data_IF_329703592572
#
_entry.id   IF_329703592572
#
_cell.length_a   1.000
_cell.length_b   1.000
_cell.length_c   1.000
_cell.angle_alpha   90.00
_cell.angle_beta   90.00
_cell.angle_gamma   90.00
#
_symmetry.space_group_name_H-M   'P 1'
#
loop_
_entity.id
_entity.type
_entity.pdbx_description
1 polymer ?
#
# COMPACT_ATOMS: atom_id res chain seq x y z
N UNK A 1 -63.32 -50.85 -46.01
CA UNK A 1 -62.67 -50.19 -47.02
C UNK A 1 -62.30 -48.83 -46.69
N UNK A 2 -61.03 -47.88 -46.41
CA UNK A 2 -60.36 -46.90 -46.49
C UNK A 2 -60.54 -45.99 -44.98
N UNK A 3 -59.51 -46.01 -44.43
CA UNK A 3 -58.63 -45.11 -44.05
C UNK A 3 -59.68 -43.16 -43.56
N UNK A 4 -59.24 -43.37 -42.26
CA UNK A 4 -58.62 -41.93 -41.60
C UNK A 4 -57.66 -40.79 -42.32
N UNK A 5 -58.01 -39.54 -42.17
CA UNK A 5 -58.16 -39.07 -40.26
C UNK A 5 -57.87 -37.58 -40.39
N UNK A 6 -57.97 -36.66 -39.30
CA UNK A 6 -57.01 -35.67 -38.49
C UNK A 6 -58.51 -34.69 -38.43
N UNK A 7 -58.22 -34.37 -36.75
CA UNK A 7 -58.16 -33.16 -36.15
C UNK A 7 -57.20 -31.86 -36.15
N UNK A 8 -57.47 -30.95 -36.48
CA UNK A 8 -56.68 -30.06 -36.35
C UNK A 8 -56.64 -28.99 -34.90
N UNK A 9 -55.26 -29.45 -33.73
CA UNK A 9 -55.25 -28.12 -32.94
C UNK A 9 -54.59 -27.21 -32.91
N UNK A 10 -54.93 -26.34 -31.63
CA UNK A 10 -54.32 -24.73 -32.09
C UNK A 10 -52.63 -24.81 -32.22
N UNK A 11 -52.01 -23.73 -32.73
CA UNK A 11 -50.70 -23.10 -32.59
C UNK A 11 -50.26 -22.89 -31.40
N UNK A 12 -49.17 -23.76 -31.07
CA UNK A 12 -48.33 -23.35 -30.05
C UNK A 12 -46.76 -22.22 -30.58
N UNK A 13 -46.27 -21.33 -29.77
CA UNK A 13 -45.48 -20.25 -30.11
C UNK A 13 -44.59 -21.00 -30.42
N UNK A 14 -43.86 -20.31 -31.52
CA UNK A 14 -41.86 -21.04 -31.55
C UNK A 14 -40.98 -20.82 -30.74
N UNK A 15 -40.24 -21.52 -30.21
CA UNK A 15 -38.83 -20.72 -29.48
C UNK A 15 -37.95 -20.22 -30.22
N UNK A 16 -37.77 -18.93 -29.38
CA UNK A 16 -36.64 -18.52 -29.55
C UNK A 16 -35.44 -18.83 -29.68
N UNK A 17 -34.63 -18.20 -30.62
CA UNK A 17 -33.36 -18.89 -31.57
C UNK A 17 -31.87 -18.97 -30.45
N UNK A 18 -31.19 -20.14 -29.84
CA UNK A 18 -30.35 -20.25 -29.11
C UNK A 18 -29.24 -19.26 -29.60
N UNK A 19 -28.28 -18.51 -28.41
CA UNK A 19 -27.00 -17.74 -29.29
C UNK A 19 -25.89 -19.01 -29.59
N UNK A 20 -25.54 -18.15 -30.66
CA UNK A 20 -24.39 -19.06 -31.33
C UNK A 20 -23.25 -18.22 -30.59
N UNK A 21 -22.87 -19.21 -29.84
CA UNK A 21 -21.54 -19.41 -29.75
C UNK A 21 -20.47 -19.81 -30.50
N UNK A 22 -20.13 -17.56 -30.78
CA UNK A 22 -19.03 -17.56 -31.50
C UNK A 22 -17.71 -18.16 -30.81
N UNK A 23 -16.87 -19.07 -31.28
CA UNK A 23 -15.89 -19.52 -31.30
C UNK A 23 -14.90 -18.86 -31.78
N UNK A 24 -14.44 -17.40 -31.59
CA UNK A 24 -13.12 -16.38 -31.95
C UNK A 24 -12.72 -15.88 -30.65
N UNK A 25 -12.64 -16.80 -29.50
CA UNK A 25 -11.94 -15.83 -28.24
C UNK A 25 -10.62 -15.92 -28.93
N UNK A 26 -9.42 -15.02 -29.26
CA UNK A 26 -8.30 -14.86 -29.93
C UNK A 26 -7.46 -14.95 -28.11
N UNK A 27 -6.61 -16.37 -28.79
CA UNK A 27 -5.35 -16.57 -28.06
C UNK A 27 -4.87 -15.36 -28.32
N UNK A 28 -4.99 -14.38 -26.94
CA UNK A 28 -3.70 -13.07 -26.90
C UNK A 28 -2.67 -13.84 -25.99
N UNK A 29 -2.04 -15.13 -26.47
CA UNK A 29 -0.59 -14.76 -25.69
C UNK A 29 0.12 -13.45 -25.63
N UNK A 30 0.18 -12.35 -24.92
CA UNK A 30 0.86 -11.22 -24.78
C UNK A 30 2.04 -11.95 -24.53
N UNK A 31 3.23 -11.98 -25.59
CA UNK A 31 4.13 -11.81 -25.34
C UNK A 31 4.67 -10.06 -24.54
N UNK A 32 4.44 -10.79 -23.31
CA UNK A 32 5.28 -9.59 -22.52
C UNK A 32 6.34 -9.81 -22.69
N UNK A 33 7.50 -9.84 -23.62
CA UNK A 33 8.91 -9.43 -23.71
C UNK A 33 8.96 -8.43 -22.37
N UNK A 34 9.16 -9.31 -21.64
CA UNK A 34 10.06 -8.55 -20.42
C UNK A 34 11.05 -7.75 -20.64
N UNK A 35 10.80 -6.25 -20.74
CA UNK A 35 11.81 -5.31 -21.34
C UNK A 35 12.80 -5.62 -20.11
N UNK A 36 14.04 -5.60 -20.73
CA UNK A 36 15.06 -5.66 -20.01
C UNK A 36 15.37 -4.61 -18.51
N UNK A 37 14.64 -3.43 -19.03
CA UNK A 37 14.13 -2.14 -18.03
C UNK A 37 14.22 -2.52 -16.84
N UNK A 38 13.03 -3.46 -16.51
CA UNK A 38 12.32 -3.93 -15.53
C UNK A 38 13.50 -4.50 -14.77
N UNK A 39 14.64 -4.54 -14.71
CA UNK A 39 15.64 -5.37 -13.77
C UNK A 39 16.53 -4.82 -13.20
N UNK A 40 17.05 -3.30 -13.53
CA UNK A 40 17.46 -2.67 -12.95
C UNK A 40 17.99 -2.69 -11.28
N UNK A 41 18.47 -3.51 -10.78
CA UNK A 41 18.51 -3.44 -8.95
C UNK A 41 19.05 -2.52 -8.72
N UNK A 42 18.84 -1.45 -7.72
CA UNK A 42 19.29 -1.24 -6.93
C UNK A 42 19.68 -1.86 -5.78
N UNK A 43 20.99 -2.16 -5.44
CA UNK A 43 21.47 -2.56 -4.37
C UNK A 43 21.37 -2.01 -3.15
N UNK A 44 21.66 -2.49 -2.21
CA UNK A 44 21.55 -2.62 -0.67
C UNK A 44 22.53 -1.52 -0.56
N UNK A 45 22.36 -0.73 0.62
CA UNK A 45 23.35 0.32 0.36
C UNK A 45 24.82 -0.23 1.57
N UNK A 46 24.42 -1.72 2.70
CA UNK A 46 25.09 -2.00 3.80
C UNK A 46 25.39 -3.55 3.16
N UNK A 47 25.97 -4.16 4.06
CA UNK A 47 26.21 -5.57 3.78
C UNK A 47 26.35 -5.71 5.17
N UNK A 48 25.10 -6.74 6.03
CA UNK A 48 24.25 -7.25 7.56
C UNK A 48 25.54 -7.95 7.76
N UNK A 49 26.31 -8.02 9.12
CA UNK A 49 27.26 -8.61 9.36
C UNK A 49 26.86 -9.72 10.00
N UNK A 50 27.75 -10.68 9.89
CA UNK A 50 27.89 -12.69 10.26
C UNK A 50 27.90 -13.43 9.17
N UNK A 51 27.94 -14.33 9.92
CA UNK A 51 28.59 -15.01 8.76
C UNK A 51 27.68 -15.78 7.28
N UNK A 52 27.65 -16.25 6.45
CA UNK A 52 26.77 -16.66 5.06
C UNK A 52 25.92 -17.46 5.58
N UNK A 53 24.64 -18.18 5.31
CA UNK A 53 24.21 -18.89 5.72
C UNK A 53 24.11 -19.77 5.08
N UNK A 54 24.54 -21.38 6.03
CA UNK A 54 24.38 -22.39 5.95
C UNK A 54 23.79 -23.24 4.86
N UNK A 55 24.20 -24.22 3.91
CA UNK A 55 23.20 -25.11 3.15
C UNK A 55 22.07 -25.59 3.94
N UNK A 56 22.18 -25.76 5.26
CA UNK A 56 20.97 -26.20 6.09
C UNK A 56 20.24 -25.29 6.35
N UNK A 57 20.41 -23.87 6.51
CA UNK A 57 19.26 -22.86 6.85
C UNK A 57 18.95 -22.51 5.49
N UNK A 58 19.44 -22.81 4.42
CA UNK A 58 19.00 -22.43 2.72
C UNK A 58 17.77 -23.89 2.56
N UNK A 59 17.67 -24.78 3.20
CA UNK A 59 17.07 -26.30 3.04
C UNK A 59 15.89 -26.02 3.82
N UNK A 60 15.95 -25.33 5.24
CA UNK A 60 15.07 -25.18 6.46
C UNK A 60 14.68 -23.75 5.72
N UNK A 61 14.66 -22.98 4.93
CA UNK A 61 14.05 -21.96 4.49
C UNK A 61 13.40 -22.32 3.01
N UNK A 62 13.67 -22.67 1.93
CA UNK A 62 12.98 -24.23 1.11
C UNK A 62 11.74 -24.58 1.68
N UNK A 63 11.80 -25.37 2.52
CA UNK A 63 10.82 -26.24 3.03
C UNK A 63 9.75 -25.77 3.76
N UNK A 64 10.23 -24.35 4.93
CA UNK A 64 9.10 -23.26 5.17
C UNK A 64 8.67 -22.39 3.89
N UNK A 65 8.92 -22.08 2.92
CA UNK A 65 8.51 -21.20 1.53
C UNK A 65 7.32 -22.47 1.17
N UNK A 66 7.56 -23.72 0.85
CA UNK A 66 6.75 -24.54 0.56
C UNK A 66 5.99 -24.71 1.44
N UNK A 67 5.77 -25.03 2.61
CA UNK A 67 4.65 -25.50 3.82
C UNK A 67 3.86 -24.50 4.34
N UNK A 68 4.25 -23.46 4.63
CA UNK A 68 3.56 -21.97 5.12
C UNK A 68 3.33 -20.98 4.30
N UNK A 69 1.89 -20.87 4.49
CA UNK A 69 0.99 -19.50 3.76
C UNK A 69 1.79 -18.64 4.19
N UNK A 70 1.76 -17.39 3.34
CA UNK A 70 2.55 -16.04 2.77
C UNK A 70 1.74 -15.05 3.08
N UNK A 71 0.03 -14.84 2.90
CA UNK A 71 -0.70 -14.78 2.35
C UNK A 71 -0.65 -12.62 2.92
N UNK A 72 0.17 -12.24 3.67
CA UNK A 72 0.33 -10.59 3.86
C UNK A 72 1.13 -10.09 2.80
N UNK A 73 2.32 -11.06 2.75
CA UNK A 73 3.74 -10.96 1.79
C UNK A 73 2.82 -10.91 0.36
N UNK A 74 1.82 -11.97 -0.05
CA UNK A 74 1.72 -12.23 -1.56
C UNK A 74 0.41 -11.19 -1.59
N UNK A 75 0.04 -10.43 -0.67
CA UNK A 75 -0.53 -9.39 -1.20
C UNK A 75 -0.50 -8.01 -1.22
N UNK A 76 1.25 -7.87 -1.19
CA UNK A 76 2.18 -6.87 -2.05
C UNK A 76 1.89 -6.67 -3.51
N UNK A 77 0.97 -5.99 -3.97
CA UNK A 77 0.55 -5.66 -5.83
C UNK A 77 1.50 -5.05 -5.98
N UNK A 78 2.21 -3.94 -5.68
CA UNK A 78 3.16 -2.61 -6.18
C UNK A 78 4.15 -2.72 -5.73
N UNK A 79 4.94 -1.72 -6.67
CA UNK A 79 6.05 -1.71 -6.08
C UNK A 79 6.82 -0.05 -6.62
N UNK A 80 6.72 0.96 -5.88
CA UNK A 80 6.96 2.18 -5.77
C UNK A 80 8.39 2.70 -5.77
N UNK A 81 8.90 3.46 -6.23
CA UNK A 81 10.49 3.93 -6.12
C UNK A 81 10.23 5.42 -6.31
N UNK A 82 10.67 5.60 -4.81
CA UNK A 82 10.97 7.30 -4.11
C UNK A 82 12.19 7.78 -3.46
N UNK A 83 11.91 8.57 -3.00
CA UNK A 83 13.04 9.41 -2.04
C UNK A 83 12.63 9.93 -0.80
N UNK A 84 13.40 9.83 0.44
CA UNK A 84 12.90 9.97 1.63
C UNK A 84 14.32 11.58 2.00
N UNK A 85 13.56 12.19 2.84
CA UNK A 85 14.72 12.79 4.12
C UNK A 85 14.35 12.64 5.27
N UNK A 86 15.42 12.66 6.08
CA UNK A 86 14.80 13.08 7.72
C UNK A 86 14.50 14.17 7.73
N UNK A 87 13.12 14.12 8.70
CA UNK A 87 12.61 15.46 9.28
C UNK A 87 13.36 16.40 10.12
N UNK A 88 13.82 17.33 10.02
CA UNK A 88 14.90 18.40 10.46
C UNK A 88 16.19 18.39 9.59
N UNK A 89 16.38 17.27 8.90
CA UNK A 89 17.47 17.07 8.04
C UNK A 89 17.90 16.67 7.06
N UNK A 90 17.76 17.60 6.31
CA UNK A 90 17.38 17.54 4.56
C UNK A 90 18.41 16.88 4.04
N UNK A 91 19.85 17.17 4.42
CA UNK A 91 20.87 16.74 4.09
C UNK A 91 21.03 14.90 4.05
N UNK A 92 20.28 14.62 4.94
CA UNK A 92 20.35 12.88 5.05
C UNK A 92 19.03 12.50 3.78
N UNK A 93 19.10 12.44 2.63
CA UNK A 93 18.40 11.79 1.76
C UNK A 93 18.70 10.70 1.43
N UNK A 94 17.65 9.75 0.84
CA UNK A 94 17.76 8.23 0.57
C UNK A 94 17.09 7.86 -0.43
N UNK A 95 17.44 7.08 -1.54
CA UNK A 95 15.96 5.99 -1.87
C UNK A 95 15.74 5.25 -1.51
N UNK A 96 14.35 4.97 -1.66
CA UNK A 96 13.00 4.35 -0.69
C UNK A 96 12.29 3.47 -1.66
N UNK A 97 12.25 2.28 -1.43
CA UNK A 97 11.80 1.28 -2.17
C UNK A 97 10.25 0.61 -1.67
N UNK A 98 9.44 0.86 -1.74
CA UNK A 98 7.96 0.68 -1.04
C UNK A 98 7.41 -0.01 -2.20
N UNK A 99 7.15 -1.47 -1.06
CA UNK A 99 6.39 -3.21 -1.35
C UNK A 99 5.10 -2.77 -0.55
N UNK A 100 3.95 -2.72 -1.80
CA UNK A 100 2.56 -1.79 -1.44
C UNK A 100 2.01 -3.20 -0.85
N UNK A 101 0.75 -2.88 -0.22
CA UNK A 101 -0.48 -3.20 0.02
C UNK A 101 -1.75 -2.33 -0.25
N UNK A 102 -2.49 -2.50 -0.81
CA UNK A 102 -4.02 -2.26 -1.16
C UNK A 102 -4.95 -2.27 -0.22
N UNK A 103 -5.06 -1.97 1.06
CA UNK A 103 -5.71 -2.73 1.91
C UNK A 103 -7.39 -2.53 1.74
N UNK A 104 -7.66 -0.68 0.69
CA UNK A 104 -8.82 -0.66 0.25
C UNK A 104 -8.71 0.69 -0.41
N UNK A 105 -9.84 1.03 -0.78
CA UNK A 105 -9.54 2.84 -2.20
C UNK A 105 -9.10 3.91 -1.26
N UNK A 106 -9.26 3.48 -0.06
CA UNK A 106 -8.54 4.92 0.81
C UNK A 106 -6.95 4.90 1.87
N UNK A 107 -6.66 3.32 1.91
CA UNK A 107 -5.69 2.86 2.50
C UNK A 107 -4.96 1.99 2.16
N UNK A 108 -3.52 2.32 2.20
CA UNK A 108 -2.62 1.41 1.63
C UNK A 108 -1.45 1.26 2.82
N UNK A 109 -0.57 0.56 2.73
CA UNK A 109 0.34 0.20 3.56
C UNK A 109 1.82 -0.30 2.86
N UNK A 110 3.09 -0.12 3.13
CA UNK A 110 3.97 -0.12 2.41
C UNK A 110 5.14 -0.65 3.04
N UNK A 111 5.94 -1.85 3.03
CA UNK A 111 7.03 -1.87 3.79
C UNK A 111 8.25 -1.41 2.72
N UNK A 112 9.23 -0.94 2.92
CA UNK A 112 10.16 0.26 2.80
C UNK A 112 11.70 -0.86 2.67
N UNK A 113 12.26 -0.76 1.64
CA UNK A 113 13.39 -1.27 1.81
C UNK A 113 14.71 -0.15 1.26
N UNK A 114 16.23 -0.62 1.05
CA UNK A 114 17.17 0.75 1.05
C UNK A 114 17.54 -0.14 -0.66
N UNK A 115 16.96 -1.20 -1.43
CA UNK A 115 17.24 -1.50 -2.71
C UNK A 115 15.69 -2.30 -3.16
N UNK A 116 16.01 -2.66 -4.02
CA UNK A 116 14.70 -3.98 -4.72
C UNK A 116 15.66 -4.88 -4.89
N UNK A 117 16.83 -5.37 -4.74
CA UNK A 117 17.53 -6.73 -4.63
C UNK A 117 17.07 -7.96 -3.65
N UNK A 118 17.12 -8.63 -3.53
CA UNK A 118 16.63 -10.25 -3.20
C UNK A 118 17.51 -9.90 -1.62
N UNK A 119 18.68 -8.92 -1.37
CA UNK A 119 19.31 -9.21 -0.37
C UNK A 119 19.33 -7.53 0.49
N UNK A 120 18.17 -6.75 -0.49
CA UNK A 120 18.23 -5.34 0.48
C UNK A 120 17.34 -5.67 1.61
N UNK A 121 17.79 -4.23 2.49
CA UNK A 121 17.74 -4.36 4.30
C UNK A 121 15.46 -3.45 4.15
N UNK A 122 15.11 -3.86 4.88
CA UNK A 122 14.41 -3.16 5.61
C UNK A 122 14.36 -1.94 6.05
N UNK A 123 14.14 -1.18 5.59
CA UNK A 123 14.55 0.42 6.43
C UNK A 123 13.30 0.34 7.22
N UNK A 124 11.56 0.48 6.93
CA UNK A 124 10.83 0.65 7.65
C UNK A 124 9.44 0.52 6.92
N UNK A 125 8.31 1.27 7.68
CA UNK A 125 7.17 1.44 6.86
C UNK A 125 6.31 2.56 6.62
N UNK A 126 5.81 2.53 5.67
CA UNK A 126 4.82 3.97 5.44
C UNK A 126 3.24 3.71 5.29
N UNK A 127 2.25 4.42 6.04
CA UNK A 127 1.03 4.18 6.12
C UNK A 127 0.62 5.53 4.87
N UNK A 128 -0.08 5.24 3.78
CA UNK A 128 -0.67 5.90 2.77
C UNK A 128 -2.14 6.21 3.21
N UNK A 129 -2.51 7.34 2.99
CA UNK A 129 -4.41 7.42 3.29
C UNK A 129 -4.47 8.52 2.44
N UNK A 130 -5.54 8.11 1.84
CA UNK A 130 -6.42 9.26 0.76
C UNK A 130 -6.75 10.65 1.72
N UNK A 131 -6.41 11.86 1.18
CA UNK A 131 -6.86 13.29 1.33
C UNK A 131 -8.23 13.24 2.03
N UNK A 132 -9.34 12.31 2.02
CA UNK A 132 -10.92 12.23 2.60
C UNK A 132 -10.11 11.66 3.84
N UNK A 133 -9.65 10.91 4.12
CA UNK A 133 -9.43 10.38 5.22
C UNK A 133 -8.44 11.29 6.61
N UNK A 134 -7.19 12.08 5.39
CA UNK A 134 -6.46 12.64 6.48
C UNK A 134 -7.05 14.05 6.66
N UNK A 135 -8.22 14.69 6.05
CA UNK A 135 -8.99 15.56 6.80
C UNK A 135 -9.57 15.44 7.76
N UNK A 136 -9.60 14.30 8.07
CA UNK A 136 -10.18 14.22 9.38
C UNK A 136 -9.41 14.02 11.16
N UNK A 137 -8.55 13.71 10.09
CA UNK A 137 -7.09 13.50 11.51
C UNK A 137 -6.66 14.95 12.01
N UNK A 138 -6.68 14.56 13.99
CA UNK A 138 -6.34 15.55 14.54
C UNK A 138 -5.11 16.18 14.02
N UNK A 139 -4.97 17.86 14.26
CA UNK A 139 -3.91 18.41 14.02
C UNK A 139 -2.41 18.22 14.50
N UNK A 140 -2.92 17.56 15.97
CA UNK A 140 -1.33 16.75 16.28
C UNK A 140 -0.65 15.56 15.56
N UNK A 141 -1.81 14.82 14.83
CA UNK A 141 -1.18 13.90 14.10
C UNK A 141 -0.89 14.87 12.91
N UNK A 142 -1.30 14.81 11.93
CA UNK A 142 -1.46 15.78 10.53
C UNK A 142 -0.10 16.24 10.57
N UNK A 143 0.71 16.86 11.27
CA UNK A 143 2.39 17.19 10.99
C UNK A 143 3.36 16.30 10.92
N UNK A 144 2.55 14.88 11.00
CA UNK A 144 3.54 13.70 10.94
C UNK A 144 3.38 13.09 9.52
N UNK A 145 2.98 13.74 8.43
CA UNK A 145 2.39 13.20 7.40
C UNK A 145 3.20 14.47 6.30
N UNK A 146 3.42 13.93 5.32
CA UNK A 146 3.85 14.38 4.02
C UNK A 146 2.66 14.13 2.87
N UNK A 147 2.68 15.06 1.76
CA UNK A 147 1.96 15.17 0.51
C UNK A 147 2.63 14.49 -0.47
N UNK A 148 2.38 13.60 -0.77
CA UNK A 148 2.77 12.92 -2.21
C UNK A 148 2.65 14.06 -3.35
N UNK A 149 1.96 15.03 -3.80
CA UNK A 149 1.44 15.50 -4.56
C UNK A 149 2.86 15.82 -5.60
N UNK A 150 3.97 16.45 -4.63
CA UNK A 150 5.45 17.01 -5.27
C UNK A 150 6.02 15.90 -6.12
N UNK A 151 5.76 14.58 -5.64
CA UNK A 151 6.55 13.64 -5.54
C UNK A 151 5.96 13.13 -6.83
N UNK A 152 5.04 12.61 -7.21
CA UNK A 152 4.18 12.29 -8.13
C UNK A 152 4.09 13.36 -9.17
N UNK A 153 4.33 14.89 -9.21
CA UNK A 153 4.25 15.32 -10.25
C UNK A 153 5.26 16.12 -10.38
N UNK A 154 6.68 15.57 -10.36
CA UNK A 154 7.68 16.12 -10.48
C UNK A 154 8.54 14.84 -11.21
N UNK A 155 7.88 14.07 -11.27
CA UNK A 155 8.60 12.67 -11.73
C UNK A 155 9.77 11.72 -10.52
N UNK A 156 9.50 12.43 -9.34
CA UNK A 156 10.64 11.87 -8.56
C UNK A 156 9.81 10.12 -7.47
N UNK A 157 8.60 10.69 -7.92
CA UNK A 157 7.88 8.82 -7.64
C UNK A 157 8.17 7.99 -8.50
N UNK A 158 8.20 7.04 -8.81
CA UNK A 158 8.09 6.44 -10.12
C UNK A 158 6.84 4.67 -9.51
N UNK A 159 6.57 4.41 -10.46
CA UNK A 159 6.09 2.22 -10.02
C UNK A 159 6.88 1.33 -11.42
N UNK A 160 7.85 1.38 -11.40
CA UNK A 160 9.06 0.69 -12.19
C UNK A 160 8.41 -0.54 -12.73
N UNK A 161 8.67 -1.36 -13.79
CA UNK A 161 8.14 -1.87 -14.78
C UNK A 161 7.06 -2.30 -15.22
N UNK A 162 5.98 -1.04 -14.40
CA UNK A 162 4.92 -0.58 -15.21
C UNK A 162 4.85 -0.44 -16.80
N UNK A 163 4.25 -0.70 -17.49
CA UNK A 163 3.88 0.51 -18.87
C UNK A 163 3.76 1.97 -18.24
N UNK A 164 4.09 2.67 -19.12
CA UNK A 164 3.57 4.07 -19.07
C UNK A 164 2.11 4.68 -18.05
N UNK A 165 1.40 4.03 -19.06
CA UNK A 165 -0.22 4.20 -18.82
C UNK A 165 -0.83 3.90 -17.73
N UNK A 166 -0.43 2.35 -17.31
CA UNK A 166 -0.84 2.14 -16.06
C UNK A 166 -0.10 2.51 -14.99
N UNK A 167 1.19 3.28 -14.84
CA UNK A 167 1.85 3.87 -14.19
C UNK A 167 1.62 5.20 -13.80
N UNK A 168 0.95 6.50 -14.98
CA UNK A 168 0.08 7.13 -15.16
C UNK A 168 -0.90 6.98 -14.26
N UNK A 169 -1.32 5.99 -14.23
CA UNK A 169 -3.01 5.85 -13.61
C UNK A 169 -2.99 5.64 -12.11
N UNK A 170 -1.60 4.67 -11.69
CA UNK A 170 -1.51 4.99 -10.17
C UNK A 170 -1.08 5.74 -9.83
N UNK A 171 -0.19 6.61 -10.49
CA UNK A 171 0.04 8.38 -10.01
C UNK A 171 -0.78 9.03 -10.12
N UNK A 172 -1.97 8.42 -10.18
CA UNK A 172 -3.28 9.67 -10.49
C UNK A 172 -3.64 9.17 -9.04
N UNK A 173 -3.96 8.00 -8.78
CA UNK A 173 -4.03 7.47 -7.21
C UNK A 173 -3.77 7.81 -5.88
N UNK A 174 -2.24 7.93 -5.93
CA UNK A 174 -1.19 8.77 -5.05
C UNK A 174 -0.93 10.02 -4.96
N UNK A 175 -1.98 10.66 -6.24
CA UNK A 175 -1.18 12.62 -5.99
C UNK A 175 -1.76 13.01 -5.39
N UNK A 176 -3.19 12.83 -4.73
CA UNK A 176 -3.64 13.35 -3.74
C UNK A 176 -4.15 12.40 -2.29
N UNK A 177 -3.19 11.85 -1.88
CA UNK A 177 -2.88 11.02 -0.64
C UNK A 177 -1.67 11.58 -0.11
N UNK A 178 -1.61 11.00 1.35
CA UNK A 178 -0.38 11.37 2.65
C UNK A 178 0.03 10.21 3.00
N UNK A 179 1.48 10.15 3.12
CA UNK A 179 2.09 9.10 3.89
C UNK A 179 2.79 9.51 5.09
N UNK A 180 2.68 8.85 6.23
CA UNK A 180 3.26 8.77 7.22
C UNK A 180 4.47 7.39 7.29
N UNK A 181 5.51 8.03 7.78
CA UNK A 181 6.68 7.01 7.11
C UNK A 181 8.16 7.43 8.16
N UNK A 182 8.09 5.82 9.09
CA UNK A 182 9.13 5.50 9.83
C UNK A 182 10.34 4.82 9.52
N UNK A 183 11.38 5.16 9.25
CA UNK A 183 12.49 4.21 9.35
C UNK A 183 13.11 3.77 10.68
N UNK A 184 13.42 2.23 10.73
CA UNK A 184 14.36 1.71 11.55
C UNK A 184 15.59 1.91 11.67
N UNK A 185 15.58 1.75 10.19
CA UNK A 185 17.20 0.85 9.96
C UNK A 185 17.79 1.91 8.52
N UNK A 186 18.48 2.62 9.42
CA UNK A 186 19.03 4.09 8.54
C UNK A 186 20.66 3.52 7.80
N UNK A 187 20.18 2.55 6.68
CA UNK A 187 21.43 2.09 5.76
C UNK A 187 22.28 3.13 4.86
N UNK A 188 21.60 4.65 4.61
CA UNK A 188 22.42 5.65 4.43
C UNK A 188 23.31 5.76 5.09
N UNK A 189 23.46 5.78 6.15
CA UNK A 189 24.53 6.48 7.33
C UNK A 189 25.45 5.49 7.51
N UNK A 190 25.53 4.47 6.69
CA UNK A 190 26.38 3.15 6.87
C UNK A 190 26.45 2.29 8.10
N UNK A 191 24.95 2.51 8.29
CA UNK A 191 24.76 1.69 9.65
C UNK A 191 24.65 0.08 9.19
N UNK A 192 25.57 -0.52 9.16
CA UNK A 192 25.40 -2.75 9.73
C UNK A 192 24.62 -2.69 9.93
N UNK A 193 24.11 -2.47 10.90
CA UNK A 193 22.60 -2.86 11.74
C UNK A 193 21.67 -1.88 12.54
N UNK A 194 20.53 -2.19 12.49
CA UNK A 194 19.11 -1.35 12.98
C UNK A 194 19.69 -0.44 14.40
N UNK A 195 20.25 0.38 14.38
CA UNK A 195 20.73 0.84 15.96
C UNK A 195 20.13 2.24 15.72
N UNK A 196 19.17 2.61 16.74
CA UNK A 196 18.77 3.88 17.15
C UNK A 196 17.35 3.53 17.51
N UNK A 197 16.76 4.39 17.20
CA UNK A 197 15.39 4.85 17.51
C UNK A 197 14.24 4.75 16.12
N UNK A 198 13.08 4.42 16.13
CA UNK A 198 12.52 5.18 14.57
C UNK A 198 12.83 6.39 13.75
N UNK A 199 12.97 6.93 13.28
CA UNK A 199 13.12 8.27 12.67
C UNK A 199 11.92 8.58 11.56
N UNK A 200 11.45 9.71 11.33
CA UNK A 200 10.42 9.93 10.97
C UNK A 200 11.24 10.88 9.36
N UNK A 201 10.67 10.29 8.58
CA UNK A 201 10.66 10.92 7.08
C UNK A 201 9.73 11.65 6.24
N UNK A 202 9.89 12.48 5.82
CA UNK A 202 8.95 13.57 4.99
C UNK A 202 9.83 13.26 3.13
N UNK A 203 8.65 13.61 2.46
CA UNK A 203 8.81 13.51 1.23
C UNK A 203 8.81 15.05 0.36
N UNK A 204 9.63 15.14 -0.80
CA UNK A 204 9.95 16.51 -1.18
C UNK A 204 8.66 17.74 -1.23
N UNK A 205 8.79 18.54 -1.53
CA UNK A 205 7.61 19.67 -1.96
C UNK A 205 8.28 20.57 -2.75
N UNK A 206 9.57 20.45 -3.67
CA UNK A 206 9.85 21.69 -4.52
C UNK A 206 10.76 21.61 -5.45
N UNK A 207 11.32 21.99 -6.23
CA UNK A 207 12.83 21.88 -7.07
C UNK A 207 13.55 22.67 -6.13
N UNK A 208 15.03 21.38 -6.36
CA UNK A 208 16.32 22.06 -5.49
C UNK A 208 16.26 21.50 -4.50
N UNK A 209 15.23 20.82 -4.06
CA UNK A 209 15.59 20.07 -2.05
C UNK A 209 15.64 18.57 -2.41
N UNK A 210 15.50 18.09 -3.49
CA UNK A 210 16.21 16.46 -3.80
C UNK A 210 17.53 16.84 -4.35
N UNK A 211 18.68 15.89 -3.69
CA UNK A 211 20.09 15.76 -4.61
C UNK A 211 20.15 15.36 -5.84
N UNK A 212 20.70 15.98 -6.61
CA UNK A 212 20.37 15.69 -8.11
C UNK A 212 20.75 14.66 -8.58
N UNK A 213 22.02 14.38 -8.02
CA UNK A 213 22.73 13.02 -7.88
C UNK A 213 22.13 11.80 -7.69
N UNK A 214 21.55 11.60 -6.84
CA UNK A 214 20.02 10.41 -6.34
C UNK A 214 19.45 10.52 -7.79
N UNK A 215 18.62 11.39 -8.16
CA UNK A 215 17.80 11.36 -8.95
C UNK A 215 18.52 11.08 -10.35
N UNK A 216 19.39 11.21 -10.35
CA UNK A 216 19.82 11.43 -12.09
C UNK A 216 20.68 9.48 -11.83
N UNK A 217 20.71 9.03 -10.91
CA UNK A 217 21.11 7.84 -10.52
C UNK A 217 20.34 6.69 -10.50
N UNK A 218 19.29 7.19 -10.22
CA UNK A 218 18.14 6.46 -10.09
C UNK A 218 17.28 6.50 -11.67
N UNK A 219 17.88 7.50 -12.40
CA UNK A 219 17.04 7.38 -13.30
C UNK A 219 17.55 6.73 -14.56
N UNK A 220 19.35 7.10 -14.47
CA UNK A 220 20.02 6.54 -15.25
C UNK A 220 19.86 4.68 -15.17
N UNK A 221 19.52 4.28 -13.92
CA UNK A 221 19.61 2.78 -13.70
C UNK A 221 17.86 2.19 -14.26
N UNK A 222 17.04 3.22 -14.00
CA UNK A 222 15.94 2.45 -14.69
C UNK A 222 15.75 2.84 -16.08
N UNK A 223 16.46 3.70 -16.86
CA UNK A 223 16.66 4.28 -17.93
C UNK A 223 15.02 5.13 -18.59
N UNK A 224 15.02 6.04 -17.64
CA UNK A 224 14.33 7.21 -18.04
C UNK A 224 14.44 8.65 -17.51
N UNK A 225 13.25 9.25 -17.70
CA UNK A 225 13.59 10.91 -17.35
C UNK A 225 12.73 11.28 -16.52
N UNK A 226 12.62 11.69 -15.30
CA UNK A 226 11.96 12.12 -14.27
C UNK A 226 11.43 13.34 -15.17
N UNK A 227 11.98 14.45 -15.98
CA UNK A 227 11.56 15.58 -16.65
C UNK A 227 10.22 15.26 -17.33
N UNK A 228 10.94 14.08 -18.18
CA UNK A 228 9.60 13.80 -19.18
C UNK A 228 8.64 13.36 -18.46
N UNK A 229 8.36 12.39 -17.21
CA UNK A 229 7.09 12.03 -16.58
C UNK A 229 7.09 13.00 -15.73
N UNK A 230 7.38 14.43 -15.52
CA UNK A 230 6.86 15.64 -14.75
C UNK A 230 5.57 15.97 -16.21
N UNK A 231 6.15 15.92 -17.36
CA UNK A 231 5.42 16.48 -18.28
C UNK A 231 4.27 15.83 -18.77
N UNK A 232 4.67 14.35 -18.79
CA UNK A 232 3.38 13.79 -19.12
C UNK A 232 2.45 13.97 -17.86
N UNK A 233 2.88 13.61 -16.41
CA UNK A 233 1.65 13.76 -15.75
C UNK A 233 0.99 15.32 -15.34
N UNK A 234 1.37 16.29 -16.06
CA UNK A 234 1.52 17.67 -16.31
C UNK A 234 -0.58 17.58 -16.03
N UNK A 235 -1.20 16.82 -16.29
CA UNK A 235 -2.94 16.77 -16.81
C UNK A 235 -3.51 16.51 -15.58
N UNK A 236 -2.69 15.31 -14.30
CA UNK A 236 -3.10 14.97 -13.75
C UNK A 236 -3.89 16.02 -12.41
N UNK A 237 -5.32 15.79 -12.00
CA UNK A 237 -5.38 16.48 -11.03
C UNK A 237 -4.64 16.62 -9.54
N UNK A 238 -4.35 17.49 -9.22
CA UNK A 238 -3.40 17.82 -7.80
C UNK A 238 -4.06 18.20 -6.79
N UNK A 239 -4.37 18.29 -5.79
CA UNK A 239 -5.00 19.59 -4.91
C UNK A 239 -4.04 20.29 -4.02
N UNK A 240 -3.97 21.70 -3.73
CA UNK A 240 -3.03 21.91 -2.86
C UNK A 240 -2.77 21.23 -1.87
N UNK A 241 -1.86 20.78 -0.99
CA UNK A 241 -1.17 20.05 0.03
C UNK A 241 -1.98 21.07 1.34
N UNK A 242 -2.56 19.95 2.40
CA UNK A 242 -3.10 20.69 3.72
C UNK A 242 -1.96 21.72 4.51
N UNK A 243 -2.12 22.83 5.25
CA UNK A 243 -1.05 23.44 5.26
C UNK A 243 -0.31 23.04 6.52
N UNK A 244 -1.01 21.80 7.59
CA UNK A 244 -0.04 21.18 8.67
C UNK A 244 0.04 20.04 7.89
N UNK A 245 0.12 19.24 6.74
CA UNK A 245 0.72 18.53 6.15
C UNK A 245 2.60 19.15 5.44
N UNK A 246 3.69 18.55 5.88
CA UNK A 246 4.83 19.01 5.37
C UNK A 246 5.34 20.24 6.67
N UNK A 247 4.29 20.36 7.73
CA UNK A 247 5.02 20.94 8.97
C UNK A 247 6.06 21.08 9.40
N UNK A 248 7.83 20.54 8.77
CA UNK A 248 8.69 20.91 8.90
C UNK A 248 9.15 21.96 7.77
N UNK A 249 8.23 22.68 7.09
CA UNK A 249 8.30 23.68 5.96
C UNK A 249 8.23 25.11 6.61
N UNK A 250 7.73 25.10 7.69
CA UNK A 250 7.59 25.96 8.74
C UNK A 250 7.95 26.09 9.97
N UNK A 251 9.29 24.99 10.02
CA UNK A 251 9.75 24.68 10.90
C UNK A 251 9.29 24.04 12.38
N UNK A 252 8.52 23.20 12.22
CA UNK A 252 7.96 22.45 12.92
C UNK A 252 8.03 20.86 12.48
N UNK A 253 9.25 21.00 13.11
CA UNK A 253 10.25 19.17 12.72
C UNK A 253 10.12 18.59 14.12
N UNK A 254 9.67 17.50 13.89
CA UNK A 254 8.71 16.35 14.86
C UNK A 254 9.88 15.18 14.63
N UNK A 255 10.44 14.54 15.44
CA UNK A 255 11.66 13.39 15.72
C UNK A 255 11.60 12.95 16.75
N UNK A 256 10.86 11.30 17.19
CA UNK A 256 10.87 10.76 18.63
C UNK A 256 12.28 10.83 19.48
N UNK A 257 12.21 11.10 20.64
CA UNK A 257 12.76 10.97 21.41
C UNK A 257 13.12 9.81 22.69
N UNK A 258 14.03 8.76 23.40
CA UNK A 258 13.86 8.05 24.35
C UNK A 258 13.27 8.52 25.62
N UNK A 259 12.28 8.21 26.11
CA UNK A 259 11.63 8.05 26.84
C UNK A 259 11.86 6.60 27.83
N UNK A 260 11.50 7.15 29.56
CA UNK A 260 11.53 5.41 30.08
C UNK A 260 9.77 5.23 30.33
N UNK A 261 9.58 4.30 30.32
CA UNK A 261 8.30 3.59 30.13
C UNK A 261 7.68 2.94 29.33
N UNK A 262 6.46 3.09 28.72
CA UNK A 262 5.74 2.86 27.87
C UNK A 262 4.99 3.59 26.62
N UNK A 263 6.00 4.15 26.49
CA UNK A 263 5.75 5.59 25.26
C UNK A 263 4.50 6.24 25.80
N UNK A 264 4.10 7.14 24.71
CA UNK A 264 2.72 8.20 25.28
C UNK A 264 1.82 7.89 25.52
N UNK A 265 1.51 6.53 25.33
CA UNK A 265 0.11 6.42 26.04
C UNK A 265 0.01 5.15 26.84
N UNK A 266 1.17 4.80 27.70
CA UNK A 266 1.26 3.77 28.59
C UNK A 266 2.30 3.98 29.93
N UNK A 267 1.48 4.29 31.20
CA UNK A 267 1.92 4.44 32.18
C UNK A 267 1.43 3.15 32.91
N UNK A 268 1.73 2.22 32.31
CA UNK A 268 1.33 0.79 33.43
C UNK A 268 0.19 0.40 34.11
N UNK A 269 -0.93 1.22 33.77
CA UNK A 269 -2.59 0.84 33.88
C UNK A 269 -3.22 0.77 33.07
N UNK A 270 -2.44 0.45 31.82
CA UNK A 270 -3.32 -0.02 30.43
C UNK A 270 -3.91 -1.55 30.65
N UNK A 271 -4.94 -1.86 30.31
CA UNK A 271 -5.13 -3.29 30.46
C UNK A 271 -5.29 -3.32 29.04
N UNK A 272 -5.75 -5.36 28.85
CA UNK A 272 -5.52 -5.65 27.65
C UNK A 272 -6.87 -4.85 26.59
N UNK A 273 -6.76 -4.07 25.73
CA UNK A 273 -7.39 -3.66 24.70
C UNK A 273 -8.02 -4.28 23.94
N UNK A 274 -7.21 -5.56 23.70
CA UNK A 274 -7.94 -6.55 22.35
C UNK A 274 -8.78 -7.08 23.07
N UNK A 275 -9.47 -7.95 22.35
CA UNK A 275 -10.14 -9.39 22.71
C UNK A 275 -8.96 -10.25 22.19
N UNK A 276 -8.37 -11.92 23.00
CA UNK A 276 -8.02 -12.50 22.50
C UNK A 276 -8.80 -13.22 21.91
N UNK A 277 -8.24 -13.93 20.83
CA UNK A 277 -8.85 -14.49 19.41
C UNK A 277 -10.07 -15.37 19.83
N UNK A 278 -9.85 -16.34 21.40
CA UNK A 278 -11.06 -17.50 21.59
C UNK A 278 -11.86 -16.26 22.36
N UNK A 279 -11.43 -15.84 22.69
CA UNK A 279 -13.13 -14.36 23.33
C UNK A 279 -14.05 -13.99 22.12
N UNK A 280 -13.37 -13.41 21.10
CA UNK A 280 -14.12 -13.10 19.80
C UNK A 280 -14.69 -13.60 19.17
N UNK A 281 -14.39 -15.73 19.13
CA UNK A 281 -15.09 -16.45 18.53
C UNK A 281 -16.43 -17.20 19.51
N UNK A 282 -16.10 -16.87 20.46
CA UNK A 282 -17.60 -17.01 21.91
C UNK A 282 -18.79 -16.65 21.46
N UNK A 283 -18.13 -14.64 21.43
CA UNK A 283 -19.55 -14.28 20.49
C UNK A 283 -20.30 -13.85 19.20
N UNK A 284 -19.31 -14.89 18.40
CA UNK A 284 -19.54 -14.65 17.33
C UNK A 284 -21.09 -15.98 17.47
N UNK A 285 -20.35 -17.26 18.18
CA UNK A 285 -21.34 -18.15 17.97
C UNK A 285 -22.69 -17.98 19.08
N UNK A 286 -22.76 -17.20 19.67
CA UNK A 286 -23.47 -16.68 20.82
C UNK A 286 -24.82 -16.29 20.23
N UNK A 287 -25.30 -15.47 19.22
CA UNK A 287 -26.10 -15.02 18.30
C UNK A 287 -26.95 -16.26 17.48
N UNK A 288 -27.89 -17.05 17.83
CA UNK A 288 -28.56 -17.60 17.36
C UNK A 288 -30.20 -16.79 17.14
N UNK A 289 -30.75 -16.34 15.98
CA UNK A 289 -32.06 -15.50 15.76
C UNK A 289 -32.99 -16.81 16.84
N UNK A 290 -33.35 -16.17 17.78
CA UNK A 290 -34.55 -17.01 18.70
C UNK A 290 -35.80 -16.35 17.82
N UNK A 291 -35.84 -17.11 17.14
CA UNK A 291 -37.57 -17.42 16.34
C UNK A 291 -38.65 -16.96 17.28
N UNK A 292 -39.61 -16.00 16.93
CA UNK A 292 -40.88 -15.98 17.45
C UNK A 292 -41.61 -15.80 18.81
N UNK A 293 -41.35 -14.61 19.09
CA UNK A 293 -42.66 -14.39 20.65
C UNK A 293 -43.14 -13.31 19.81
N UNK A 294 -44.44 -13.26 19.88
CA UNK A 294 -46.00 -12.52 19.24
C UNK A 294 -45.80 -11.57 20.75
N UNK A 295 -46.57 -9.79 20.04
CA UNK A 295 -46.74 -8.63 21.12
C UNK A 295 -47.79 -9.12 22.15
N UNK A 296 -47.58 -9.08 23.14
CA UNK A 296 -49.01 -8.88 24.21
C UNK A 296 -49.60 -7.85 24.15
N UNK A 297 -51.04 -7.84 24.19
CA UNK A 297 -51.46 -6.34 24.33
C UNK A 297 -51.45 -6.03 25.73
N UNK A 298 -51.22 -4.79 25.43
CA UNK A 298 -51.59 -3.36 26.69
C UNK A 298 -52.40 -3.54 26.98
N UNK A 299 -52.89 -3.48 28.30
CA UNK A 299 -54.33 -3.58 29.06
C UNK A 299 -53.73 -1.74 29.97
N UNK A 300 -54.81 -1.53 29.90
CA UNK A 300 -54.86 -0.16 30.16
C UNK A 300 -55.33 -0.39 31.90
N UNK A 301 -54.70 0.49 32.91
CA UNK A 301 -55.29 0.14 34.11
C UNK A 301 -55.67 2.03 34.72
N UNK A 302 -57.32 1.75 34.94
CA UNK A 302 -58.10 2.70 34.79
C UNK A 302 -57.91 3.62 36.34
N UNK A 303 -57.70 5.00 36.67
CA UNK A 303 -57.01 5.46 38.01
C UNK A 303 -57.69 4.96 39.37
N UNK A 304 -57.25 5.28 40.54
CA UNK A 304 -57.77 6.16 41.67
C UNK A 304 -56.51 6.89 41.99
#
# INVERSE_FOLDING_TARGET
>A
MHNSPLSTPLETPSPLPAPRRSLLGAALCALLLASPLAHSAAPSNVKAPGEEKTTKDALLETGASALQDRAPIDAISAYLDGFHFYSGDKNGQMEAHHYVTILNDDVMQAVIYDGNGKDAKLMGVEYIISERLYKTLPPEEKVLWHSHQYEVKSGSLLAPGLPEVAEKALMGKIVNTYGKTWHTWHTDRDHDLPYGIPALMMGFTADGQLDQKLLKDRDTRIGIDSKERQKDRADLPAHAPDPLSNAWEKGKVIQLQRVEGGGEHQHGDTGFTGHAEQVVRKEAQGTKPVEGEKPANAATPAGQ
#
